data_IF_525480071597
#
_entry.id   IF_525480071597
#
_cell.length_a   1.000
_cell.length_b   1.000
_cell.length_c   1.000
_cell.angle_alpha   90.00
_cell.angle_beta   90.00
_cell.angle_gamma   90.00
#
_symmetry.space_group_name_H-M   'P 1'
#
loop_
_entity.id
_entity.type
_entity.pdbx_description
1 polymer ?
#
# COMPACT_ATOMS: atom_id res chain seq x y z
N UNK A 1 13.61 1.95 -26.61
CA UNK A 1 14.23 0.28 -26.17
C UNK A 1 15.07 0.97 -25.15
N UNK A 2 14.86 0.18 -23.97
CA UNK A 2 15.75 0.86 -22.93
C UNK A 2 17.06 -0.53 -23.14
N UNK A 3 18.63 -0.25 -22.70
CA UNK A 3 19.50 -1.15 -22.51
C UNK A 3 19.89 -1.97 -21.13
N UNK A 4 20.23 -2.66 -21.09
CA UNK A 4 20.46 -3.31 -19.73
C UNK A 4 21.42 -2.55 -19.18
N UNK A 5 21.67 -1.77 -19.56
CA UNK A 5 22.61 -0.26 -18.58
C UNK A 5 22.25 0.72 -18.02
N UNK A 6 20.58 0.86 -18.73
CA UNK A 6 19.92 2.11 -18.38
C UNK A 6 19.64 2.36 -16.83
N UNK A 7 19.62 3.06 -16.17
CA UNK A 7 19.46 3.24 -14.46
C UNK A 7 18.16 3.44 -14.57
N UNK A 8 17.19 3.86 -15.25
CA UNK A 8 15.57 3.81 -15.50
C UNK A 8 14.95 2.12 -15.43
N UNK A 9 15.58 1.47 -16.65
CA UNK A 9 15.46 -0.11 -16.52
C UNK A 9 15.92 -0.79 -15.55
N UNK A 10 17.21 -0.94 -14.70
CA UNK A 10 17.46 -1.07 -13.73
C UNK A 10 16.86 -1.00 -12.82
N UNK A 11 16.26 0.58 -12.39
CA UNK A 11 15.03 1.04 -11.41
C UNK A 11 13.85 0.06 -11.70
N UNK A 12 13.10 -0.22 -12.92
CA UNK A 12 11.85 -0.81 -13.29
C UNK A 12 11.89 -2.07 -12.64
N UNK A 13 13.30 -2.67 -12.82
CA UNK A 13 13.34 -4.43 -12.33
C UNK A 13 13.23 -4.53 -10.63
N UNK A 14 14.24 -3.54 -10.37
CA UNK A 14 14.12 -3.71 -9.06
C UNK A 14 12.81 -3.32 -8.35
N UNK A 15 12.02 -2.59 -8.44
CA UNK A 15 10.30 -2.06 -8.51
C UNK A 15 9.97 -3.20 -8.29
N UNK A 16 9.78 -3.94 -9.67
CA UNK A 16 9.20 -5.62 -9.74
C UNK A 16 9.82 -6.58 -8.98
N UNK A 17 10.96 -6.22 -8.64
CA UNK A 17 11.17 -7.79 -7.96
C UNK A 17 10.67 -7.75 -6.62
N UNK A 18 10.42 -6.33 -6.00
CA UNK A 18 10.24 -5.61 -4.70
C UNK A 18 8.68 -5.75 -4.07
N UNK A 19 7.87 -5.55 -5.48
CA UNK A 19 6.45 -5.85 -5.41
C UNK A 19 6.19 -6.98 -5.46
N UNK A 20 6.86 -8.27 -6.51
CA UNK A 20 6.65 -9.43 -6.29
C UNK A 20 6.83 -10.33 -5.06
N UNK A 21 8.13 -9.81 -4.45
CA UNK A 21 8.63 -10.06 -2.84
C UNK A 21 7.36 -9.70 -2.21
N UNK A 22 6.62 -8.92 -2.01
CA UNK A 22 5.92 -8.53 -1.34
C UNK A 22 4.64 -8.82 -1.26
N UNK A 23 3.89 -9.45 -2.92
CA UNK A 23 3.07 -10.11 -2.68
C UNK A 23 3.02 -11.98 -2.82
N UNK A 24 4.30 -12.47 -2.97
CA UNK A 24 4.50 -13.58 -2.45
C UNK A 24 4.50 -13.65 -1.08
N UNK A 25 4.63 -12.78 0.04
CA UNK A 25 5.01 -12.76 1.44
C UNK A 25 3.58 -12.41 1.87
N UNK A 26 2.64 -11.68 1.04
CA UNK A 26 1.02 -11.72 1.28
C UNK A 26 0.43 -12.68 0.99
N UNK A 27 0.16 -13.63 0.05
CA UNK A 27 -0.25 -14.92 0.01
C UNK A 27 0.11 -15.74 0.67
N UNK A 28 1.55 -16.26 1.44
CA UNK A 28 2.10 -16.64 2.62
C UNK A 28 0.81 -16.83 3.81
N UNK A 29 1.07 -15.24 4.13
CA UNK A 29 0.35 -14.84 5.29
C UNK A 29 -1.28 -14.24 5.47
N UNK A 30 -1.97 -14.80 4.37
CA UNK A 30 -3.29 -14.25 4.31
C UNK A 30 -4.10 -15.41 3.25
N UNK A 31 -5.42 -15.24 3.36
CA UNK A 31 -5.80 -15.80 2.42
C UNK A 31 -6.67 -15.33 0.81
N UNK A 32 -6.05 -14.20 1.02
CA UNK A 32 -5.90 -13.44 -0.38
C UNK A 32 -5.40 -14.61 -1.98
N UNK A 33 -6.22 -14.40 -2.81
CA UNK A 33 -5.20 -14.69 -4.20
C UNK A 33 -4.74 -13.60 -4.56
N UNK A 34 -3.68 -13.79 -4.53
CA UNK A 34 -2.27 -13.18 -5.37
C UNK A 34 -1.46 -13.45 -6.22
N UNK A 35 -2.32 -14.89 -7.18
CA UNK A 35 -1.78 -15.11 -8.40
C UNK A 35 -2.62 -13.91 -9.60
N UNK A 36 -2.19 -13.07 -9.24
CA UNK A 36 -2.47 -11.96 -10.57
C UNK A 36 -1.29 -10.96 -11.04
N UNK A 37 -1.30 -10.31 -12.38
CA UNK A 37 -0.45 -9.10 -12.07
C UNK A 37 -0.01 -8.26 -11.38
N UNK A 38 1.29 -7.65 -11.01
CA UNK A 38 1.54 -6.69 -10.18
C UNK A 38 0.77 -5.53 -10.46
N UNK A 39 0.62 -4.99 -9.56
CA UNK A 39 0.45 -3.48 -9.92
C UNK A 39 1.17 -2.77 -10.25
N UNK A 40 0.72 -1.72 -10.89
CA UNK A 40 1.84 -0.34 -11.55
C UNK A 40 1.69 0.47 -9.96
N UNK A 41 3.30 0.97 -10.07
CA UNK A 41 3.56 2.31 -9.28
C UNK A 41 3.60 3.14 -9.76
N UNK A 42 3.73 4.81 -9.38
CA UNK A 42 3.73 5.85 -9.60
C UNK A 42 4.35 6.31 -8.23
N UNK A 43 5.55 7.39 -8.86
CA UNK A 43 6.01 8.09 -7.86
C UNK A 43 5.96 9.70 -8.17
N UNK A 44 5.01 10.48 -7.18
CA UNK A 44 4.74 11.81 -7.28
C UNK A 44 5.76 12.60 -6.05
N UNK A 45 5.68 13.89 -6.44
CA UNK A 45 6.08 14.55 -5.02
C UNK A 45 4.72 14.86 -4.04
N UNK A 46 5.13 15.27 -2.72
CA UNK A 46 4.02 14.88 -1.81
C UNK A 46 2.99 15.78 -2.26
N UNK A 47 3.00 17.10 -2.64
CA UNK A 47 2.00 17.70 -2.39
C UNK A 47 1.01 17.34 -3.71
N UNK A 48 1.55 16.74 -4.93
CA UNK A 48 1.06 16.57 -5.96
C UNK A 48 0.86 15.08 -5.93
N UNK A 49 0.75 14.07 -5.30
CA UNK A 49 0.56 12.98 -4.51
C UNK A 49 -0.79 13.21 -3.44
N UNK A 50 -0.94 14.35 -2.57
CA UNK A 50 -2.17 14.62 -1.74
C UNK A 50 -3.45 15.61 -2.52
N UNK A 51 -2.71 16.53 -3.38
CA UNK A 51 -3.27 16.89 -4.46
C UNK A 51 -4.35 15.63 -5.68
N UNK A 52 -3.93 14.67 -6.14
CA UNK A 52 -4.39 13.46 -6.62
C UNK A 52 -5.49 13.13 -5.92
N UNK A 53 -5.24 12.78 -4.41
CA UNK A 53 -5.90 11.66 -3.48
C UNK A 53 -7.15 12.85 -3.28
N UNK A 54 -7.16 14.02 -2.60
CA UNK A 54 -7.90 15.20 -2.07
C UNK A 54 -8.33 15.92 -3.16
N UNK A 55 -8.22 15.90 -4.31
CA UNK A 55 -8.56 17.01 -5.24
C UNK A 55 -8.26 18.77 -4.27
N UNK A 56 -9.41 19.94 -4.54
CA UNK A 56 -9.32 21.27 -3.86
C UNK A 56 -9.37 20.62 -2.96
N UNK A 57 -10.27 19.63 -1.92
CA UNK A 57 -10.47 19.74 -0.21
C UNK A 57 -9.06 19.44 0.21
N UNK A 58 -7.82 19.86 0.62
CA UNK A 58 -7.16 19.77 1.90
C UNK A 58 -7.54 19.64 2.94
N UNK A 59 -7.66 17.99 3.02
CA UNK A 59 -7.71 17.85 4.45
C UNK A 59 -6.41 18.14 5.26
N UNK A 60 -6.27 18.53 6.42
CA UNK A 60 -5.63 18.41 7.26
C UNK A 60 -4.22 18.43 7.41
N UNK A 61 -3.45 18.02 9.20
CA UNK A 61 -2.34 18.30 8.95
C UNK A 61 -1.74 16.87 8.88
N UNK A 62 -2.45 16.44 8.10
CA UNK A 62 -1.72 14.55 8.21
C UNK A 62 -1.01 14.27 6.98
N UNK A 63 -0.48 14.32 6.69
CA UNK A 63 0.42 13.46 5.90
C UNK A 63 0.01 12.47 5.19
N UNK A 64 -0.39 12.19 3.84
CA UNK A 64 -1.02 11.07 3.41
C UNK A 64 0.51 10.05 3.09
N UNK A 65 0.51 9.18 3.27
CA UNK A 65 1.79 8.61 3.05
C UNK A 65 1.87 7.79 1.65
N UNK A 66 0.39 7.38 0.67
CA UNK A 66 0.80 6.65 -0.11
C UNK A 66 -0.98 6.59 -0.54
N UNK A 67 -1.45 6.06 -1.65
CA UNK A 67 -2.54 5.32 -1.71
C UNK A 67 -2.88 4.81 -2.83
N UNK A 68 -3.75 4.12 -3.19
CA UNK A 68 -4.20 3.16 -4.54
C UNK A 68 -5.19 3.29 -4.89
N UNK A 69 -5.04 3.50 -5.96
CA UNK A 69 -5.92 4.08 -7.04
C UNK A 69 -7.07 3.00 -7.45
N UNK A 70 -7.85 3.10 -7.38
CA UNK A 70 -8.68 1.81 -7.90
C UNK A 70 -9.76 2.66 -9.04
N UNK A 71 -9.43 3.27 -9.59
CA UNK A 71 -10.04 3.55 -11.05
C UNK A 71 -8.81 3.33 -12.06
N UNK A 72 -7.92 3.29 -11.70
CA UNK A 72 -6.53 3.37 -12.61
C UNK A 72 -5.61 1.97 -12.58
N UNK A 73 -5.73 1.20 -11.47
CA UNK A 73 -5.00 -0.01 -10.48
C UNK A 73 -3.68 0.61 -10.29
N UNK A 74 -3.65 1.96 -10.21
CA UNK A 74 -2.37 2.56 -10.09
C UNK A 74 -1.59 2.28 -8.08
N UNK A 75 -0.54 2.51 -7.36
CA UNK A 75 -0.53 2.40 -6.36
C UNK A 75 0.85 3.95 -6.31
N UNK A 76 0.08 5.07 -5.77
CA UNK A 76 0.84 5.97 -6.03
C UNK A 76 2.06 6.49 -4.91
N UNK A 77 3.21 6.52 -4.36
CA UNK A 77 3.97 6.35 -3.42
C UNK A 77 4.64 7.65 -3.46
N UNK A 78 4.89 8.44 -2.39
CA UNK A 78 6.03 9.99 -2.75
C UNK A 78 7.28 9.37 -3.17
N UNK A 79 7.78 10.77 -4.09
CA UNK A 79 8.93 10.72 -4.36
C UNK A 79 9.90 10.32 -3.50
N UNK A 80 10.01 10.49 -2.04
CA UNK A 80 10.86 10.68 -1.11
C UNK A 80 10.95 9.22 -0.85
N UNK A 81 9.76 8.19 -1.00
CA UNK A 81 9.74 6.58 -0.89
C UNK A 81 11.21 6.01 -0.91
N UNK A 82 11.75 5.40 -0.06
CA UNK A 82 12.78 4.71 -0.30
C UNK A 82 12.86 3.41 0.48
N UNK A 83 13.36 2.60 -0.81
CA UNK A 83 13.18 0.81 -0.05
C UNK A 83 14.48 0.49 0.34
N UNK A 84 15.02 0.96 1.13
CA UNK A 84 15.56 0.63 2.13
C UNK A 84 15.18 0.93 3.69
N UNK A 85 14.18 1.51 3.81
CA UNK A 85 13.76 1.65 5.08
C UNK A 85 12.23 0.92 5.51
N UNK A 86 12.63 -0.25 6.00
CA UNK A 86 11.14 -1.15 6.54
C UNK A 86 9.67 -0.51 6.62
N UNK A 87 9.77 0.79 6.83
CA UNK A 87 8.84 1.18 6.93
C UNK A 87 7.80 1.32 5.93
N UNK A 88 8.75 2.34 4.89
CA UNK A 88 8.47 2.39 3.25
C UNK A 88 7.78 1.01 2.26
N UNK A 89 9.09 0.11 3.07
CA UNK A 89 8.35 -1.14 2.13
C UNK A 89 7.12 -1.36 2.66
N UNK A 90 7.00 -1.92 4.14
CA UNK A 90 5.40 -1.57 5.07
C UNK A 90 4.31 -0.85 4.15
N UNK A 91 4.76 0.20 3.67
CA UNK A 91 3.88 1.30 3.08
C UNK A 91 3.33 0.60 1.85
N UNK A 92 4.12 0.55 1.06
CA UNK A 92 3.92 -0.11 -0.25
C UNK A 92 3.12 -1.42 -0.13
N UNK A 93 3.48 -2.35 0.80
CA UNK A 93 2.67 -3.95 1.12
C UNK A 93 1.48 -3.23 1.82
N UNK A 94 0.72 -2.44 2.39
CA UNK A 94 -0.34 -1.31 2.78
C UNK A 94 -1.37 -1.49 1.39
N UNK A 95 -0.76 -0.60 0.50
CA UNK A 95 -1.21 -0.29 -0.93
C UNK A 95 -1.34 -1.63 -1.43
N UNK A 96 -0.99 -2.52 -1.72
CA UNK A 96 -0.52 -3.63 -2.27
C UNK A 96 -1.35 -4.57 -1.62
N UNK A 97 -1.93 -4.46 0.05
CA UNK A 97 -3.85 -5.17 0.25
C UNK A 97 -4.63 -4.77 -0.72
N UNK A 98 -4.63 -3.58 -0.63
CA UNK A 98 -6.00 -2.52 -1.17
C UNK A 98 -5.93 -2.71 -2.49
N UNK A 99 -5.04 -3.58 -3.47
CA UNK A 99 -4.79 -3.59 -4.71
C UNK A 99 -5.34 -5.30 -4.87
N UNK A 100 -5.14 -6.11 -4.06
CA UNK A 100 -5.34 -7.04 -4.06
C UNK A 100 -6.41 -7.56 -3.45
N UNK A 101 -6.82 -7.00 -2.60
CA UNK A 101 -8.82 -6.45 -1.86
C UNK A 101 -9.88 -6.46 -3.09
N UNK A 102 -9.12 -5.35 -3.51
CA UNK A 102 -9.84 -4.88 -4.95
C UNK A 102 -10.21 -6.29 -6.33
N UNK A 103 -8.45 -6.38 -6.52
CA UNK A 103 -8.57 -7.37 -7.76
C UNK A 103 -9.34 -9.21 -7.08
N UNK A 104 -9.23 -9.01 -5.85
CA UNK A 104 -10.39 -10.23 -5.50
C UNK A 104 -11.94 -10.61 -5.52
N UNK A 105 -12.05 -8.70 -5.75
CA UNK A 105 -13.42 -8.63 -5.29
C UNK A 105 -14.55 -8.58 -4.48
N UNK A 106 -13.81 -8.15 -3.05
CA UNK A 106 -13.80 -8.23 -1.45
C UNK A 106 -14.78 -7.27 -1.67
N UNK A 107 -16.42 -7.75 -1.10
CA UNK A 107 -17.16 -6.32 -1.15
C UNK A 107 -17.29 -6.24 0.49
N UNK A 108 -16.74 -4.78 0.46
CA UNK A 108 -17.06 -4.50 1.72
C UNK A 108 -17.97 -3.14 2.01
N UNK A 109 -18.72 -2.93 3.40
CA UNK A 109 -19.93 -2.31 3.81
C UNK A 109 -19.70 -0.76 3.07
N UNK A 110 -17.94 -0.49 3.59
CA UNK A 110 -17.73 1.15 3.46
C UNK A 110 -16.60 0.80 2.98
N UNK A 111 -15.60 1.76 2.92
CA UNK A 111 -13.70 2.31 2.51
C UNK A 111 -13.63 1.98 3.85
N UNK A 112 -13.63 2.41 5.27
CA UNK A 112 -12.82 1.87 6.25
C UNK A 112 -12.47 0.44 6.31
N UNK A 113 -13.74 -0.64 5.95
CA UNK A 113 -13.87 -1.98 6.74
C UNK A 113 -12.16 -2.53 5.44
N UNK A 114 -11.54 -1.93 4.32
CA UNK A 114 -10.67 -2.37 3.92
C UNK A 114 -9.43 -2.53 5.29
N UNK A 115 -9.62 -1.87 5.83
CA UNK A 115 -7.97 -1.28 6.86
C UNK A 115 -8.35 -2.18 8.37
N UNK A 116 -9.07 -3.14 8.09
CA UNK A 116 -9.55 -4.43 9.21
C UNK A 116 -8.28 -5.14 9.08
N UNK A 117 -7.90 -5.92 8.14
CA UNK A 117 -6.90 -7.22 7.99
C UNK A 117 -5.56 -6.16 7.25
N UNK A 118 -5.88 -4.69 6.93
CA UNK A 118 -4.70 -4.27 6.78
C UNK A 118 -3.29 -4.43 7.33
N UNK A 119 -3.58 -3.44 8.46
CA UNK A 119 -3.14 -2.81 9.81
C UNK A 119 -2.51 -4.18 9.94
N UNK A 120 -3.10 -5.58 10.54
CA UNK A 120 -2.80 -6.28 11.49
C UNK A 120 -1.60 -7.17 10.45
N UNK A 121 -2.10 -6.91 8.81
CA UNK A 121 -0.93 -7.87 7.95
C UNK A 121 0.44 -6.91 8.53
N UNK A 122 0.54 -5.29 7.86
CA UNK A 122 1.40 -4.68 7.56
C UNK A 122 2.41 -4.62 8.99
N UNK A 123 1.67 -4.70 10.19
CA UNK A 123 2.57 -4.95 11.76
C UNK A 123 2.97 -6.11 11.75
N UNK A 124 2.41 -7.30 11.21
CA UNK A 124 2.89 -8.40 10.93
C UNK A 124 4.34 -8.81 10.18
N UNK A 125 4.10 -7.98 8.92
CA UNK A 125 4.95 -8.04 7.79
C UNK A 125 6.68 -7.01 8.49
N UNK A 126 6.33 -5.94 9.25
CA UNK A 126 7.35 -5.53 9.96
C UNK A 126 8.01 -6.29 11.13
N UNK A 127 7.08 -6.86 11.41
CA UNK A 127 7.49 -7.79 12.51
C UNK A 127 8.86 -8.97 12.22
N UNK A 128 8.14 -9.96 10.91
CA UNK A 128 8.61 -10.56 10.82
C UNK A 128 9.78 -10.50 9.98
N UNK A 129 9.91 -9.87 9.10
CA UNK A 129 10.73 -9.43 7.99
C UNK A 129 11.57 -8.87 8.36
N UNK A 130 11.35 -7.29 9.23
CA UNK A 130 12.72 -6.07 9.16
C UNK A 130 12.47 -6.94 11.09
N UNK A 131 12.27 -7.36 11.91
CA UNK A 131 12.21 -6.86 12.99
C UNK A 131 12.06 -5.30 13.95
N UNK A 132 11.06 -5.25 13.29
CA UNK A 132 10.26 -3.87 13.57
C UNK A 132 8.80 -4.08 14.00
N UNK A 133 9.35 -3.59 15.27
CA UNK A 133 7.82 -3.38 16.48
C UNK A 133 6.76 -2.00 15.69
N UNK A 134 5.64 -2.46 15.40
CA UNK A 134 4.79 -1.43 15.12
C UNK A 134 3.68 -1.24 16.51
N UNK A 135 3.02 -1.03 17.03
CA UNK A 135 2.15 -0.40 18.31
C UNK A 135 1.68 0.61 17.72
N UNK A 136 0.52 0.04 16.88
CA UNK A 136 -0.38 1.18 16.56
C UNK A 136 -1.82 1.25 17.67
N UNK A 137 -2.29 2.66 18.07
CA UNK A 137 -3.76 2.04 18.69
C UNK A 137 -4.72 1.65 18.27
N UNK A 138 -4.59 0.75 18.97
CA UNK A 138 -5.95 -0.14 19.01
C UNK A 138 -7.36 0.34 18.65
N UNK A 139 -7.72 1.22 19.00
CA UNK A 139 -9.09 1.70 19.57
C UNK A 139 -8.97 2.64 18.45
N UNK A 140 -8.23 3.23 18.00
CA UNK A 140 -8.24 4.14 16.63
C UNK A 140 -8.63 3.23 15.61
N UNK A 141 -7.39 2.28 15.74
CA UNK A 141 -7.63 1.48 14.24
C UNK A 141 -8.92 0.47 14.24
N UNK A 142 -9.63 0.10 15.45
CA UNK A 142 -10.93 -0.22 15.26
C UNK A 142 -12.02 1.05 15.03
N UNK A 143 -11.99 2.09 15.84
CA UNK A 143 -12.47 3.42 14.52
C UNK A 143 -12.57 3.56 13.13
N UNK A 144 -11.09 3.37 12.72
CA UNK A 144 -11.20 3.78 11.24
C UNK A 144 -11.50 2.11 10.37
N UNK A 145 -11.32 1.21 11.43
CA UNK A 145 -11.63 -0.21 10.24
C UNK A 145 -13.31 -0.42 10.38
N UNK A 146 -13.98 0.27 10.63
CA UNK A 146 -15.26 0.24 10.50
C UNK A 146 -16.19 1.21 10.30
N UNK A 147 -17.25 0.65 9.58
CA UNK A 147 -18.30 1.77 8.97
C UNK A 147 -18.79 2.95 9.71
N UNK A 148 -19.46 3.82 9.79
CA UNK A 148 -19.90 4.86 10.51
C UNK A 148 -20.99 4.55 10.53
N UNK A 149 -22.20 4.39 11.49
CA UNK A 149 -23.61 4.33 11.70
C UNK A 149 -23.65 2.71 12.07
N UNK A 150 -22.48 1.67 12.21
CA UNK A 150 -22.62 0.62 12.69
C UNK A 150 -22.92 -0.54 11.61
N UNK A 151 -22.55 -0.18 10.34
CA UNK A 151 -22.46 -0.93 9.01
C UNK A 151 -21.29 -1.51 8.64
#
# INVERSE_FOLDING_TARGET
>A
MYFQGDPHFKYLLIMKEIITALMIWLGANSDFNVNMDIPTVMFLPQDKMEQQYYGDKKHSDINLHAFYDTEHDIIVLPDTWDRRKPWDLSVLLHEIIHYVQDQNHIQFNCVQEMEAKTWPLQQKYLQQVHDVGWDYDRLWHFMISHCPNGY
#
